data_IF_384058086488
#
_entry.id   IF_384058086488
#
_cell.length_a   1.000
_cell.length_b   1.000
_cell.length_c   1.000
_cell.angle_alpha   90.00
_cell.angle_beta   90.00
_cell.angle_gamma   90.00
#
_symmetry.space_group_name_H-M   'P 1'
#
loop_
_entity.id
_entity.type
_entity.pdbx_description
1 polymer ?
#
# COMPACT_ATOMS: atom_id res chain seq x y z
N UNK A 1 0.89 13.76 -4.48
CA UNK A 1 2.06 13.47 -3.76
C UNK A 1 3.43 13.23 -5.01
N UNK A 2 2.98 12.41 -6.13
CA UNK A 2 3.94 12.48 -7.09
C UNK A 2 4.27 13.05 -7.96
N UNK A 3 3.54 14.58 -7.51
CA UNK A 3 3.59 15.93 -8.75
C UNK A 3 4.53 16.32 -8.22
N UNK A 4 5.04 16.21 -7.46
CA UNK A 4 6.53 17.38 -6.45
C UNK A 4 8.01 16.16 -6.58
N UNK A 5 8.56 17.79 -6.72
CA UNK A 5 10.60 16.88 -6.63
C UNK A 5 10.71 16.11 -5.81
N UNK A 6 10.14 15.96 -4.88
CA UNK A 6 10.75 15.08 -3.64
C UNK A 6 9.94 13.94 -3.35
N UNK A 7 8.50 14.11 -3.59
CA UNK A 7 7.94 13.25 -3.69
C UNK A 7 8.18 12.04 -4.99
N UNK A 8 8.68 12.85 -6.15
CA UNK A 8 9.31 11.74 -7.41
C UNK A 8 11.00 11.33 -7.00
N UNK A 9 11.79 12.03 -6.16
CA UNK A 9 12.79 11.51 -6.06
C UNK A 9 12.70 10.38 -4.44
N UNK A 10 12.14 10.14 -4.03
CA UNK A 10 11.42 9.42 -2.93
C UNK A 10 10.88 7.92 -3.62
N UNK A 11 9.69 8.63 -4.48
CA UNK A 11 9.68 7.09 -5.25
C UNK A 11 10.78 6.55 -6.13
N UNK A 12 11.27 7.08 -6.90
CA UNK A 12 12.57 6.71 -7.37
C UNK A 12 13.61 5.92 -6.64
N UNK A 13 13.57 6.15 -5.51
CA UNK A 13 14.54 5.57 -4.29
C UNK A 13 14.11 4.56 -3.76
N UNK A 14 12.69 4.07 -3.62
CA UNK A 14 11.61 3.50 -3.38
C UNK A 14 11.75 2.16 -4.50
N UNK A 15 11.56 2.37 -5.83
CA UNK A 15 11.95 1.30 -6.35
C UNK A 15 13.16 1.06 -6.77
N UNK A 16 14.14 1.79 -6.90
CA UNK A 16 15.51 0.89 -6.66
C UNK A 16 16.39 0.33 -5.83
N UNK A 17 15.48 0.33 -4.51
CA UNK A 17 15.37 -0.59 -3.56
C UNK A 17 15.04 -1.81 -3.40
N UNK A 18 13.95 -2.08 -4.50
CA UNK A 18 13.30 -3.32 -4.72
C UNK A 18 14.15 -3.68 -5.92
N UNK A 19 14.70 -3.27 -6.50
CA UNK A 19 16.10 -3.70 -7.50
C UNK A 19 16.99 -3.88 -6.55
N UNK A 20 17.62 -3.57 -5.39
CA UNK A 20 18.86 -3.47 -5.07
C UNK A 20 18.28 -4.82 -4.30
N UNK A 21 17.12 -5.23 -3.41
CA UNK A 21 17.44 -6.31 -3.02
C UNK A 21 17.28 -7.47 -3.98
N UNK A 22 16.17 -7.40 -5.58
CA UNK A 22 16.44 -8.39 -6.58
C UNK A 22 18.16 -9.06 -6.31
N UNK A 23 18.86 -8.00 -6.91
CA UNK A 23 20.16 -7.77 -7.33
C UNK A 23 20.93 -8.83 -5.64
N UNK A 24 20.34 -8.44 -4.97
CA UNK A 24 21.14 -8.92 -3.62
C UNK A 24 20.76 -10.76 -3.76
N UNK A 25 19.33 -11.04 -3.81
CA UNK A 25 18.60 -12.48 -3.91
C UNK A 25 19.59 -13.50 -4.87
N UNK A 26 19.64 -12.88 -6.04
CA UNK A 26 20.33 -13.41 -7.06
C UNK A 26 21.39 -13.50 -6.70
N UNK A 27 22.48 -13.09 -5.82
CA UNK A 27 24.11 -12.80 -5.71
C UNK A 27 24.51 -13.57 -4.41
N UNK A 28 23.54 -13.49 -3.63
CA UNK A 28 23.86 -13.84 -1.59
C UNK A 28 22.62 -14.42 -1.33
N UNK A 29 21.59 -14.68 -1.59
CA UNK A 29 20.39 -14.95 -0.89
C UNK A 29 19.70 -13.71 0.36
N UNK A 30 18.86 -13.83 -0.15
CA UNK A 30 18.36 -12.09 0.64
C UNK A 30 17.76 -12.79 1.96
N UNK A 31 17.58 -13.75 2.64
CA UNK A 31 17.88 -14.19 3.84
C UNK A 31 18.91 -14.33 4.95
N UNK A 32 19.61 -13.85 4.18
CA UNK A 32 21.01 -13.90 4.75
C UNK A 32 21.77 -12.67 4.50
N UNK A 33 20.63 -11.44 4.24
CA UNK A 33 20.66 -9.96 3.86
C UNK A 33 21.04 -9.47 5.48
N UNK A 34 21.36 -8.21 5.64
CA UNK A 34 21.58 -7.45 6.88
C UNK A 34 20.30 -6.78 7.15
N UNK A 35 20.00 -6.99 9.00
CA UNK A 35 18.78 -6.48 9.11
C UNK A 35 18.63 -5.27 9.09
N UNK A 36 19.34 -4.51 8.36
CA UNK A 36 19.33 -2.92 8.27
C UNK A 36 18.34 -3.13 6.24
N UNK A 37 18.66 -4.14 5.61
CA UNK A 37 17.92 -4.58 4.74
C UNK A 37 16.24 -4.65 4.77
N UNK A 38 16.07 -5.11 5.65
CA UNK A 38 14.09 -5.04 6.33
C UNK A 38 14.53 -4.00 6.83
N UNK A 39 14.71 -2.78 7.09
CA UNK A 39 14.27 -1.40 7.95
C UNK A 39 14.14 -0.73 6.28
N UNK A 40 15.20 -0.65 5.61
CA UNK A 40 15.16 0.17 3.90
C UNK A 40 13.84 -0.23 3.33
N UNK A 41 13.77 -1.80 3.07
CA UNK A 41 12.58 -2.13 2.37
C UNK A 41 11.13 -1.78 3.40
N UNK A 42 11.23 -1.86 4.40
CA UNK A 42 9.70 -1.16 5.08
C UNK A 42 9.70 0.19 4.56
N UNK A 43 10.87 1.22 4.89
CA UNK A 43 10.70 2.66 4.56
C UNK A 43 10.09 2.71 3.67
N UNK A 44 10.56 1.82 2.42
CA UNK A 44 9.84 1.75 0.72
C UNK A 44 8.51 1.28 0.80
N UNK A 45 8.32 0.26 1.37
CA UNK A 45 6.66 -0.29 1.42
C UNK A 45 6.09 0.60 1.62
N UNK A 46 6.60 1.14 3.05
CA UNK A 46 5.39 2.46 3.55
C UNK A 46 5.51 3.45 2.84
N UNK A 47 6.25 3.75 2.44
CA UNK A 47 6.44 4.95 1.26
C UNK A 47 5.21 4.98 -0.22
N UNK A 48 5.38 3.48 -0.42
CA UNK A 48 4.63 3.22 -1.66
C UNK A 48 3.06 2.74 -1.22
N UNK A 49 3.49 2.99 0.26
CA UNK A 49 1.85 2.71 0.86
C UNK A 49 0.84 3.72 0.47
N UNK A 50 1.69 4.56 1.37
CA UNK A 50 1.56 6.64 1.21
C UNK A 50 1.32 6.73 -0.43
N UNK A 51 1.91 6.19 -1.49
CA UNK A 51 1.56 7.17 -2.59
C UNK A 51 -0.10 5.96 -3.38
N UNK A 52 0.00 4.91 -2.93
CA UNK A 52 -1.20 4.09 -3.15
C UNK A 52 -2.42 4.58 -2.64
N UNK A 53 -2.26 5.40 -1.28
CA UNK A 53 -3.40 6.10 -0.19
C UNK A 53 -3.41 7.71 -1.77
N UNK A 54 -2.34 8.15 -2.21
CA UNK A 54 -2.28 9.03 -3.14
C UNK A 54 -3.11 9.22 -4.17
N UNK A 55 -3.14 7.82 -4.94
CA UNK A 55 -3.68 7.13 -5.76
C UNK A 55 -5.00 6.91 -6.18
N UNK A 56 -5.77 6.49 -5.04
CA UNK A 56 -6.93 5.85 -4.70
C UNK A 56 -7.89 6.70 -6.11
N UNK A 57 -8.09 7.85 -5.50
CA UNK A 57 -9.44 8.75 -5.94
C UNK A 57 -9.04 9.30 -7.36
N UNK A 58 -7.92 9.03 -7.76
CA UNK A 58 -7.16 9.75 -9.05
C UNK A 58 -7.42 8.74 -10.43
N UNK A 59 -8.34 8.67 -11.21
CA UNK A 59 -8.69 7.76 -11.99
C UNK A 59 -7.82 7.58 -13.15
N UNK A 60 -7.45 8.85 -13.54
CA UNK A 60 -6.38 9.34 -14.17
C UNK A 60 -4.63 8.88 -14.60
N UNK A 61 -4.55 8.19 -13.24
CA UNK A 61 -3.31 7.87 -12.70
C UNK A 61 -2.98 6.35 -12.33
N UNK A 62 -4.32 5.32 -13.25
CA UNK A 62 -3.75 4.01 -13.30
C UNK A 62 -2.37 3.24 -13.59
N UNK A 63 -1.76 3.62 -14.50
CA UNK A 63 -0.63 3.01 -14.33
C UNK A 63 0.38 2.98 -13.02
N UNK A 64 0.26 4.48 -12.61
CA UNK A 64 0.94 4.65 -11.38
C UNK A 64 0.52 4.11 -10.16
N UNK A 65 -0.95 3.65 -10.20
CA UNK A 65 -1.68 2.68 -9.39
C UNK A 65 -1.03 1.43 -9.46
N UNK A 66 -1.18 0.83 -10.99
CA UNK A 66 -0.74 -0.87 -10.77
C UNK A 66 0.88 -0.96 -10.57
N UNK A 67 1.98 0.05 -10.74
CA UNK A 67 3.30 0.02 -10.93
C UNK A 67 3.24 0.12 -8.84
N UNK A 68 2.61 1.13 -8.35
CA UNK A 68 3.11 1.18 -6.99
C UNK A 68 2.43 -0.35 -6.17
N UNK A 69 1.34 -0.97 -6.30
CA UNK A 69 1.00 -1.87 -6.34
C UNK A 69 1.59 -2.96 -6.51
N UNK A 70 2.21 -3.49 -7.71
CA UNK A 70 3.23 -4.03 -7.83
C UNK A 70 4.47 -4.03 -6.91
N UNK A 71 5.05 -3.26 -6.71
CA UNK A 71 6.15 -2.51 -6.15
C UNK A 71 5.80 -3.28 -4.64
N UNK A 72 5.00 -3.09 -3.93
CA UNK A 72 4.20 -3.09 -2.82
C UNK A 72 3.92 -4.82 -2.52
N UNK A 73 3.74 -5.45 -3.58
CA UNK A 73 3.63 -6.79 -3.63
C UNK A 73 5.33 -7.37 -3.42
N UNK A 74 6.20 -6.62 -4.39
CA UNK A 74 7.54 -7.69 -4.46
C UNK A 74 7.79 -6.96 -3.25
N UNK A 75 7.68 -6.29 -2.17
CA UNK A 75 8.31 -5.82 -0.90
C UNK A 75 7.67 -6.47 -0.14
N UNK A 76 6.65 -6.69 0.12
CA UNK A 76 5.83 -7.96 1.20
C UNK A 76 6.74 -9.00 0.78
N UNK A 77 7.11 -9.55 -0.09
CA UNK A 77 7.50 -11.45 -0.56
C UNK A 77 9.00 -10.85 -0.06
N UNK A 78 9.74 -10.00 -0.27
CA UNK A 78 11.50 -9.67 0.28
C UNK A 78 11.30 -9.72 1.59
N UNK A 79 10.70 -8.83 2.72
CA UNK A 79 10.32 -8.87 4.08
C UNK A 79 9.66 -10.18 4.30
N UNK A 80 8.92 -10.75 3.60
CA UNK A 80 8.71 -12.62 4.27
C UNK A 80 9.89 -12.98 3.91
N UNK A 81 10.30 -13.11 3.19
CA UNK A 81 12.20 -13.48 3.28
C UNK A 81 12.51 -13.29 4.59
N UNK A 82 12.91 -12.24 4.43
CA UNK A 82 13.76 -11.62 5.36
C UNK A 82 13.32 -12.06 7.18
N UNK A 83 12.15 -12.15 7.11
CA UNK A 83 11.16 -12.46 8.40
C UNK A 83 12.02 -13.90 9.09
N UNK A 84 11.88 -14.79 8.13
CA UNK A 84 12.87 -16.51 8.44
C UNK A 84 14.10 -16.11 9.42
N UNK A 85 14.84 -14.74 9.05
CA UNK A 85 16.12 -14.65 9.53
C UNK A 85 16.01 -13.63 10.74
N UNK A 86 15.32 -12.43 10.99
CA UNK A 86 15.19 -11.09 11.53
C UNK A 86 13.48 -11.16 12.19
N UNK A 87 13.39 -11.38 13.07
CA UNK A 87 12.23 -10.80 14.12
C UNK A 87 11.92 -9.37 13.42
N UNK A 88 12.70 -7.96 13.03
CA UNK A 88 12.47 -7.49 12.83
C UNK A 88 11.95 -6.83 11.75
N UNK A 89 11.64 -7.60 10.22
CA UNK A 89 11.08 -8.02 9.14
C UNK A 89 10.19 -8.77 9.48
N UNK A 90 9.47 -9.54 10.24
CA UNK A 90 8.51 -10.08 10.70
C UNK A 90 7.70 -8.26 11.33
N UNK A 91 8.20 -7.79 12.19
CA UNK A 91 7.30 -6.25 12.91
C UNK A 91 6.87 -5.55 11.67
N UNK A 92 7.71 -5.44 10.87
CA UNK A 92 7.50 -4.50 9.62
C UNK A 92 6.94 -5.17 8.68
N UNK A 93 6.60 -6.30 8.72
CA UNK A 93 5.21 -6.86 7.80
C UNK A 93 4.38 -6.49 8.44
N UNK A 94 3.88 -6.70 10.27
CA UNK A 94 2.95 -6.38 10.88
C UNK A 94 2.48 -4.75 10.48
N UNK A 95 3.85 -4.20 10.47
CA UNK A 95 3.18 -2.64 10.87
C UNK A 95 2.55 -2.57 9.50
N UNK A 96 3.51 -3.14 7.92
CA UNK A 96 2.86 -2.71 7.17
C UNK A 96 1.22 -3.28 6.88
N UNK A 97 0.48 -4.21 7.67
CA UNK A 97 -0.78 -5.23 7.53
C UNK A 97 -1.55 -3.86 8.47
N UNK A 98 -1.15 -3.42 9.49
CA UNK A 98 -1.96 -2.20 10.26
C UNK A 98 -2.30 -1.22 9.37
N UNK A 99 -0.96 -1.00 8.52
CA UNK A 99 -1.27 0.26 7.62
C UNK A 99 -1.96 0.39 6.52
N UNK A 100 -1.99 -1.03 5.79
CA UNK A 100 -3.08 -1.14 4.82
C UNK A 100 -4.28 -1.04 5.49
N UNK A 101 -4.58 -1.80 6.44
CA UNK A 101 -5.95 -2.02 7.12
C UNK A 101 -6.73 -0.92 7.56
N UNK A 102 -5.58 -0.04 7.76
CA UNK A 102 -6.41 1.79 8.47
C UNK A 102 -6.61 2.61 7.03
N UNK A 103 -6.01 1.83 6.12
CA UNK A 103 -6.43 2.67 4.46
C UNK A 103 -7.50 2.23 4.01
N UNK A 104 -7.48 1.08 4.09
CA UNK A 104 -8.80 0.20 3.45
C UNK A 104 -10.24 0.39 4.06
N UNK A 105 -9.98 0.76 5.65
CA UNK A 105 -11.23 1.28 6.23
C UNK A 105 -11.65 2.59 6.10
N UNK A 106 -10.67 3.44 6.03
CA UNK A 106 -10.86 4.99 5.41
C UNK A 106 -11.28 4.64 4.02
N UNK A 107 -10.97 4.27 2.63
CA UNK A 107 -11.70 4.01 1.59
C UNK A 107 -12.95 3.47 1.49
N UNK A 108 -13.48 2.50 2.25
CA UNK A 108 -14.74 2.36 2.61
C UNK A 108 -15.74 2.93 3.05
N UNK A 109 -14.92 4.01 4.54
CA UNK A 109 -15.93 5.23 5.24
C UNK A 109 -16.40 6.10 3.71
N UNK A 110 -15.27 6.35 2.98
CA UNK A 110 -15.21 7.17 1.87
C UNK A 110 -16.17 7.31 0.85
N UNK A 111 -16.15 5.38 -0.02
CA UNK A 111 -17.26 5.00 -0.52
C UNK A 111 -18.77 5.04 0.07
N UNK A 112 -19.27 4.94 1.20
CA UNK A 112 -20.27 5.34 2.32
C UNK A 112 -21.10 6.89 2.16
N UNK A 113 -19.83 7.44 2.29
CA UNK A 113 -20.32 8.92 2.00
C UNK A 113 -20.44 9.30 0.98
N UNK A 114 -20.56 9.06 -0.23
CA UNK A 114 -20.40 9.22 -1.71
C UNK A 114 -21.64 9.06 -2.24
N UNK A 115 -23.01 8.64 -1.08
CA UNK A 115 -24.22 8.38 -1.53
C UNK A 115 -24.68 9.88 -1.26
N UNK A 116 -25.18 11.00 -2.72
CA UNK A 116 -25.58 12.27 -2.36
C UNK A 116 -26.77 12.45 -1.29
N UNK A 117 -27.25 13.52 -0.99
CA UNK A 117 -28.44 13.81 -0.23
C UNK A 117 -29.27 13.21 -0.45
N UNK A 118 -29.42 12.91 -2.18
CA UNK A 118 -30.91 12.44 -2.75
C UNK A 118 -31.10 10.86 -2.71
N UNK A 119 -29.96 10.28 -3.26
CA UNK A 119 -29.98 8.51 -2.89
C UNK A 119 -29.96 8.18 -1.31
N UNK A 120 -29.50 9.02 -0.41
CA UNK A 120 -29.62 8.98 1.40
C UNK A 120 -30.95 9.15 1.20
N UNK A 121 -31.76 9.82 0.93
CA UNK A 121 -33.38 10.27 0.93
C UNK A 121 -34.45 9.54 0.48
N UNK A 122 -33.94 9.01 -1.01
CA UNK A 122 -34.51 8.28 -1.60
C UNK A 122 -34.48 6.68 -1.13
N UNK A 123 -33.38 6.49 -0.18
CA UNK A 123 -33.21 5.06 0.59
C UNK A 123 -34.06 4.89 1.63
N UNK A 124 -34.17 6.22 2.64
CA UNK A 124 -34.98 6.61 3.76
C UNK A 124 -36.54 6.89 3.45
N UNK A 125 -36.79 7.10 2.41
CA UNK A 125 -38.33 7.48 1.69
C UNK A 125 -39.14 6.29 0.70
N UNK A 126 -38.73 4.92 0.83
CA UNK A 126 -38.81 3.97 0.38
C UNK A 126 -40.50 3.42 1.41
N UNK A 127 -41.60 3.55 1.03
CA UNK A 127 -42.80 3.58 1.68
C UNK A 127 -42.60 1.69 1.98
N UNK A 128 -42.60 1.47 2.91
CA UNK A 128 -42.99 0.44 3.24
C UNK A 128 -44.01 -0.33 3.07
N UNK A 129 -44.30 -0.72 1.94
CA UNK A 129 -45.17 -1.66 1.36
C UNK A 129 -45.54 -2.80 2.12
N UNK A 130 -46.48 -2.21 3.22
CA UNK A 130 -47.13 -3.07 3.93
C UNK A 130 -48.01 -4.76 2.97
N UNK A 131 -47.55 -5.44 3.45
CA UNK A 131 -47.96 -6.80 2.77
C UNK A 131 -49.15 -6.90 3.24
N UNK A 132 -50.06 -7.50 2.19
CA UNK A 132 -51.52 -7.42 3.05
C UNK A 132 -51.60 -9.06 2.17
#
# INVERSE_FOLDING_TARGET
MLDGEEGMQSWRAALDTIELARIYDDRFTLRKAPITMSQILYISAAYITLVLADLYDQPDRRDEHEQAQAALDRLVVYLSQLSESWNAAAASLAALDTLRQEYAVKQAESETFDLTLDELLNLFLQPSELVT
#
